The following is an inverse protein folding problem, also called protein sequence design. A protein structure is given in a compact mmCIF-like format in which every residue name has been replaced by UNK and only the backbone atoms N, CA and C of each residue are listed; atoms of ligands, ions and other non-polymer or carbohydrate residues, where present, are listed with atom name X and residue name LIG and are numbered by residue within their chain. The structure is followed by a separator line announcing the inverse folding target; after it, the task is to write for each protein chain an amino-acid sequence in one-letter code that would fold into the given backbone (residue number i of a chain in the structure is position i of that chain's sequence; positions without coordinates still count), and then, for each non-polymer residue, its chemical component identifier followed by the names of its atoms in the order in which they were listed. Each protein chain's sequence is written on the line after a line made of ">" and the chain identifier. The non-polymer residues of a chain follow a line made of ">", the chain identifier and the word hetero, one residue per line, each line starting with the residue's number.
data_IF_187528650663
#
_entry.id   IF_187528650663
#
_cell.length_a   1.000
_cell.length_b   1.000
_cell.length_c   1.000
_cell.angle_alpha   90.00
_cell.angle_beta   90.00
_cell.angle_gamma   90.00
#
_symmetry.space_group_name_H-M   'P 1'
#
loop_
_entity.id
_entity.type
_entity.pdbx_description
1 polymer ?
#
# COMPACT_ATOMS: atom_id res chain seq x y z
N UNK A 1 26.52 -67.89 -20.17
CA UNK A 1 25.78 -66.58 -20.70
C UNK A 1 24.61 -66.77 -21.14
N UNK A 2 23.58 -65.79 -20.26
CA UNK A 2 24.08 -64.55 -20.27
C UNK A 2 22.98 -64.02 -19.21
N UNK A 3 23.09 -62.66 -18.86
CA UNK A 3 22.93 -62.02 -17.45
C UNK A 3 21.19 -61.59 -18.39
N UNK A 4 20.17 -60.84 -17.14
CA UNK A 4 20.52 -59.76 -16.62
C UNK A 4 18.66 -60.10 -15.64
N UNK A 5 18.49 -59.75 -14.81
CA UNK A 5 17.93 -58.65 -13.98
C UNK A 5 16.75 -58.28 -14.23
N UNK A 6 16.00 -58.89 -12.68
CA UNK A 6 14.99 -58.24 -11.83
C UNK A 6 14.90 -56.67 -12.21
N UNK A 7 13.86 -55.72 -12.36
CA UNK A 7 13.66 -54.63 -12.56
C UNK A 7 11.85 -54.39 -11.77
N UNK A 8 12.15 -54.02 -10.56
CA UNK A 8 10.54 -53.92 -9.67
C UNK A 8 10.47 -52.64 -10.69
N UNK A 9 9.46 -52.41 -11.10
CA UNK A 9 8.55 -51.50 -11.57
C UNK A 9 7.68 -50.96 -10.39
N UNK A 10 8.67 -49.90 -9.35
CA UNK A 10 8.11 -49.15 -8.28
C UNK A 10 6.98 -47.95 -8.99
N UNK A 11 6.02 -47.81 -9.57
CA UNK A 11 5.24 -46.74 -9.55
C UNK A 11 5.15 -46.07 -8.33
N UNK A 12 6.20 -44.92 -8.01
CA UNK A 12 5.89 -43.20 -7.50
C UNK A 12 4.83 -42.77 -8.16
N UNK A 13 3.74 -42.82 -7.52
CA UNK A 13 2.62 -42.08 -7.54
C UNK A 13 3.51 -40.25 -6.86
N UNK A 14 3.78 -39.68 -7.86
CA UNK A 14 4.54 -38.51 -7.59
C UNK A 14 2.63 -37.72 -7.44
N UNK A 15 2.42 -37.57 -6.34
CA UNK A 15 1.27 -36.36 -6.85
C UNK A 15 1.98 -34.71 -6.57
N UNK A 16 1.50 -34.65 -7.87
CA UNK A 16 2.32 -33.39 -8.37
C UNK A 16 1.71 -31.99 -6.91
N UNK A 17 2.21 -31.40 -6.49
CA UNK A 17 1.36 -30.51 -5.50
C UNK A 17 0.75 -29.98 -6.58
N UNK A 18 -0.23 -29.64 -6.46
CA UNK A 18 -1.35 -27.93 -6.74
C UNK A 18 -0.82 -27.58 -6.71
N UNK A 19 0.23 -26.68 -7.34
CA UNK A 19 0.51 -25.21 -7.33
C UNK A 19 -0.72 -24.43 -7.58
N UNK A 20 -1.07 -23.81 -6.21
CA UNK A 20 -2.44 -23.11 -6.23
C UNK A 20 -1.84 -21.49 -6.73
N UNK A 21 -1.94 -21.23 -7.68
CA UNK A 21 -1.36 -19.88 -8.58
C UNK A 21 -2.09 -18.84 -7.67
N UNK A 22 -1.87 -18.03 -7.41
CA UNK A 22 -2.40 -16.82 -6.22
C UNK A 22 -2.91 -16.50 -7.13
N UNK A 23 -4.50 -15.49 -7.43
CA UNK A 23 -4.83 -15.00 -7.81
C UNK A 23 -5.23 -13.91 -7.34
N UNK A 24 -5.60 -12.67 -8.12
CA UNK A 24 -6.05 -11.37 -7.70
C UNK A 24 -6.97 -11.45 -7.12
N UNK A 25 -7.43 -11.24 -5.94
CA UNK A 25 -8.71 -10.68 -5.16
C UNK A 25 -9.46 -9.83 -5.52
N UNK A 26 -10.64 -9.37 -6.47
CA UNK A 26 -11.07 -8.92 -7.08
C UNK A 26 -12.21 -8.10 -5.93
N UNK A 27 -12.46 -8.46 -5.25
CA UNK A 27 -12.85 -8.01 -3.61
C UNK A 27 -11.77 -6.79 -2.58
N UNK A 28 -10.49 -6.78 -2.76
CA UNK A 28 -9.56 -6.06 -2.63
C UNK A 28 -9.37 -5.27 -3.65
N UNK A 29 -8.73 -5.51 -4.66
CA UNK A 29 -9.31 -4.66 -5.67
C UNK A 29 -10.49 -3.39 -5.70
N UNK A 30 -11.50 -3.90 -5.00
CA UNK A 30 -12.92 -3.10 -5.45
C UNK A 30 -12.65 -2.39 -3.84
N UNK A 31 -11.79 -2.98 -2.86
CA UNK A 31 -11.55 -1.84 -1.92
C UNK A 31 -10.56 -1.15 -1.96
N UNK A 32 -9.46 -1.15 -2.43
CA UNK A 32 -8.65 -0.21 -2.90
C UNK A 32 -9.39 1.02 -4.09
N UNK A 33 -10.09 0.52 -4.82
CA UNK A 33 -11.22 1.73 -5.65
C UNK A 33 -12.02 2.49 -4.92
N UNK A 34 -11.96 2.26 -3.67
CA UNK A 34 -13.06 2.33 -2.93
C UNK A 34 -12.24 3.96 -1.70
N UNK A 35 -11.14 4.02 -1.27
CA UNK A 35 -9.99 4.10 -0.55
C UNK A 35 -10.59 3.40 0.55
N UNK A 36 -11.27 2.23 0.57
CA UNK A 36 -10.98 1.49 1.69
C UNK A 36 -9.99 0.92 2.19
N UNK A 37 -9.43 1.88 3.65
CA UNK A 37 -8.57 1.35 4.22
C UNK A 37 -8.15 0.18 4.67
N UNK A 38 -8.99 -1.01 4.58
CA UNK A 38 -9.19 -2.18 5.03
C UNK A 38 -8.29 -3.33 3.45
N UNK A 39 -8.38 -2.56 2.53
CA UNK A 39 -7.33 -2.52 1.05
C UNK A 39 -5.42 -3.07 1.41
N UNK A 40 -5.42 -1.94 2.52
CA UNK A 40 -4.23 -2.44 3.12
C UNK A 40 -3.62 -3.47 4.14
N UNK A 41 -4.81 -4.28 4.40
CA UNK A 41 -4.72 -5.49 5.22
C UNK A 41 -4.81 -6.62 4.11
N UNK A 42 -5.40 -6.43 3.02
CA UNK A 42 -5.49 -7.57 2.19
C UNK A 42 -5.04 -7.62 1.08
N UNK A 43 -3.96 -6.35 0.81
CA UNK A 43 -2.57 -6.39 0.41
C UNK A 43 -1.53 -7.58 1.27
N UNK A 44 -1.32 -7.04 2.83
CA UNK A 44 -0.38 -7.11 3.04
C UNK A 44 -0.58 -8.77 3.42
N UNK A 45 -1.84 -9.48 2.92
CA UNK A 45 -1.95 -10.92 3.14
C UNK A 45 -0.94 -11.66 2.16
N UNK A 46 -0.99 -11.22 1.57
CA UNK A 46 -0.21 -11.76 -0.44
C UNK A 46 1.12 -11.06 -0.10
N UNK A 47 1.43 -9.69 0.31
CA UNK A 47 2.79 -9.09 0.19
C UNK A 47 3.71 -9.80 1.30
N UNK A 48 3.10 -9.46 2.56
CA UNK A 48 3.39 -10.45 4.05
C UNK A 48 4.80 -9.69 4.38
N UNK A 49 4.94 -8.17 4.67
CA UNK A 49 5.97 -7.26 4.51
C UNK A 49 5.96 -6.95 6.28
N UNK A 50 4.77 -7.26 6.73
CA UNK A 50 5.29 -7.54 8.68
C UNK A 50 4.50 -6.08 8.78
N UNK A 51 4.25 -6.14 10.18
CA UNK A 51 3.10 -5.07 11.59
C UNK A 51 3.63 -3.77 10.99
N UNK A 52 5.27 -3.89 11.10
CA UNK A 52 6.19 -2.16 10.68
C UNK A 52 5.99 -2.36 8.97
N UNK A 53 5.83 -3.07 8.62
CA UNK A 53 6.09 -2.63 7.10
C UNK A 53 5.01 -1.67 6.40
N UNK A 54 5.09 -1.44 5.29
CA UNK A 54 4.38 0.11 5.05
C UNK A 54 2.77 -0.53 5.02
N UNK A 55 2.34 -1.46 4.89
CA UNK A 55 1.01 -1.40 4.37
C UNK A 55 0.46 -1.41 5.55
N UNK A 56 1.37 -1.71 7.00
CA UNK A 56 0.19 -2.33 8.21
C UNK A 56 0.59 -0.95 9.08
N UNK A 57 2.19 -0.71 9.28
CA UNK A 57 2.98 0.63 10.02
C UNK A 57 2.34 1.50 9.34
N UNK A 58 2.12 2.12 8.52
CA UNK A 58 1.85 3.38 7.74
C UNK A 58 0.37 3.27 6.85
N UNK A 59 0.26 2.78 5.98
CA UNK A 59 -0.96 3.07 5.55
C UNK A 59 -2.10 2.66 5.67
N UNK A 60 -2.17 1.27 6.51
CA UNK A 60 -3.61 1.07 7.30
C UNK A 60 -3.72 1.87 8.02
N UNK A 61 -2.53 2.40 9.08
CA UNK A 61 -2.39 3.39 9.95
C UNK A 61 -3.35 4.61 9.86
N UNK A 62 -2.82 5.85 8.71
CA UNK A 62 -2.81 6.32 8.85
C UNK A 62 -4.07 7.10 7.93
N UNK A 63 -4.76 5.76 7.03
CA UNK A 63 -5.83 5.86 6.46
C UNK A 63 -7.04 5.78 7.09
N UNK A 64 -6.84 4.79 8.32
CA UNK A 64 -7.67 4.95 9.44
C UNK A 64 -7.70 6.18 10.35
N UNK A 65 -6.34 6.77 10.63
CA UNK A 65 -6.54 8.05 11.64
C UNK A 65 -7.17 9.56 10.89
N UNK A 66 -6.79 9.19 9.23
CA UNK A 66 -7.66 10.25 8.61
C UNK A 66 -9.03 10.21 8.96
N UNK A 67 -9.33 8.95 8.50
CA UNK A 67 -10.84 8.66 8.61
C UNK A 67 -11.57 8.87 9.90
N UNK A 68 -10.57 9.18 10.91
CA UNK A 68 -11.07 9.31 12.45
C UNK A 68 -11.17 10.73 12.76
N UNK A 69 -10.73 11.75 12.05
CA UNK A 69 -10.46 12.94 12.12
C UNK A 69 -11.70 13.15 11.19
N UNK A 70 -12.01 12.98 10.43
CA UNK A 70 -12.37 13.18 8.77
C UNK A 70 -13.58 14.51 9.48
N UNK A 71 -14.38 14.18 10.03
CA UNK A 71 -15.56 15.60 10.99
C UNK A 71 -14.46 16.52 11.51
N UNK A 72 -13.31 16.44 11.92
CA UNK A 72 -12.86 17.89 12.16
C UNK A 72 -12.13 18.89 10.95
N UNK A 73 -12.09 17.98 9.98
CA UNK A 73 -11.40 18.57 8.37
C UNK A 73 -12.65 19.96 8.10
N UNK A 74 -11.97 21.21 7.22
CA UNK A 74 -12.76 22.05 6.33
C UNK A 74 -13.77 21.28 5.41
N UNK A 75 -14.67 21.69 5.11
CA UNK A 75 -15.02 21.26 3.86
C UNK A 75 -14.05 20.96 2.62
N UNK A 76 -13.05 21.79 2.41
CA UNK A 76 -12.14 21.95 1.24
C UNK A 76 -11.03 20.40 2.00
N UNK A 77 -10.76 20.07 3.47
CA UNK A 77 -10.12 19.51 3.90
C UNK A 77 -10.91 18.10 3.66
N UNK A 78 -12.04 17.61 3.46
CA UNK A 78 -12.93 16.71 3.28
C UNK A 78 -12.93 16.20 2.25
N UNK A 79 -13.18 17.16 1.12
CA UNK A 79 -12.75 17.04 -0.41
C UNK A 79 -11.66 16.66 -0.78
N UNK A 80 -10.27 17.10 0.01
CA UNK A 80 -9.28 16.45 -0.18
C UNK A 80 -8.66 15.48 0.26
N UNK A 81 -9.67 14.78 1.38
CA UNK A 81 -10.16 12.97 1.71
C UNK A 81 -10.26 12.47 1.07
N UNK A 82 -11.86 12.55 0.48
CA UNK A 82 -12.36 11.79 -0.72
C UNK A 82 -11.64 12.00 -1.61
N UNK A 83 -10.89 12.91 -2.15
CA UNK A 83 -9.65 12.87 -3.16
C UNK A 83 -8.67 11.81 -3.07
N UNK A 84 -7.58 11.94 -2.20
CA UNK A 84 -6.39 11.64 -2.11
C UNK A 84 -6.80 9.74 -1.33
N UNK A 85 -7.39 9.52 -0.36
CA UNK A 85 -7.63 8.38 0.07
C UNK A 85 -7.54 7.23 -1.06
N UNK A 86 -8.78 7.19 -2.12
CA UNK A 86 -8.81 6.37 -3.30
C UNK A 86 -7.76 6.64 -4.48
N UNK A 87 -6.65 7.60 -4.21
CA UNK A 87 -5.76 7.71 -4.90
C UNK A 87 -4.88 6.85 -4.51
N UNK A 88 -4.08 7.17 -3.44
CA UNK A 88 -3.38 6.68 -3.09
C UNK A 88 -3.68 4.78 -3.17
N UNK A 89 -5.05 4.36 -2.53
CA UNK A 89 -5.12 3.02 -2.12
C UNK A 89 -5.30 2.56 -3.85
N UNK A 90 -5.90 2.88 -4.66
CA UNK A 90 -5.58 2.83 -6.70
C UNK A 90 -4.22 2.80 -7.11
N UNK A 91 -3.07 3.45 -6.67
CA UNK A 91 -1.96 4.04 -7.08
C UNK A 91 -1.27 2.09 -6.81
N UNK A 92 -1.79 1.29 -5.81
CA UNK A 92 -1.14 0.16 -5.31
C UNK A 92 -1.62 -0.93 -5.47
N UNK A 93 -2.59 -0.77 -6.18
CA UNK A 93 -3.35 -2.15 -7.46
C UNK A 93 -2.44 -3.07 -8.21
N UNK A 94 -1.36 -1.88 -9.16
CA UNK A 94 -0.27 -3.16 -9.59
C UNK A 94 0.92 -3.56 -9.10
N UNK A 95 0.92 -2.91 -7.83
CA UNK A 95 2.19 -4.10 -6.80
C UNK A 95 1.02 -4.73 -6.08
N UNK A 96 -0.22 -4.81 -5.87
CA UNK A 96 -0.80 -5.97 -5.66
C UNK A 96 -0.83 -7.37 -6.16
N UNK A 97 -1.05 -6.95 -7.49
CA UNK A 97 -1.09 -7.95 -8.60
C UNK A 97 0.58 -8.41 -8.96
N UNK A 98 1.71 -8.21 -8.71
CA UNK A 98 2.80 -8.12 -9.12
C UNK A 98 3.14 -8.82 -7.65
N UNK A 99 2.68 -9.48 -6.52
CA UNK A 99 2.67 -10.09 -5.04
C UNK A 99 2.44 -11.46 -5.67
N UNK A 100 1.80 -11.85 -6.85
CA UNK A 100 1.16 -13.32 -6.55
C UNK A 100 2.43 -14.13 -7.21
N UNK A 101 3.37 -13.73 -7.42
CA UNK A 101 4.65 -14.69 -7.85
C UNK A 101 6.66 -14.27 -6.88
N UNK A 102 6.99 -15.23 -6.72
CA UNK A 102 8.39 -15.55 -6.09
C UNK A 102 9.19 -14.13 -5.84
N UNK A 103 8.98 -13.50 -4.80
CA UNK A 103 10.36 -11.92 -4.23
C UNK A 103 9.19 -11.07 -3.50
N UNK A 104 9.52 -11.31 -1.78
CA UNK A 104 9.13 -9.85 -1.07
C UNK A 104 9.95 -8.91 -1.48
N UNK A 105 9.44 -7.59 -2.06
CA UNK A 105 9.76 -7.04 -2.52
C UNK A 105 9.34 -5.54 -1.31
N UNK A 106 9.08 -5.59 -0.12
CA UNK A 106 8.63 -4.95 0.87
C UNK A 106 9.38 -3.40 1.24
N UNK A 107 10.48 -3.12 0.92
CA UNK A 107 11.41 -1.87 0.45
C UNK A 107 10.81 -0.64 -0.31
N UNK A 108 10.64 -1.56 -1.84
CA UNK A 108 10.67 -1.00 -3.07
C UNK A 108 9.20 -0.77 -2.62
N UNK A 109 8.58 -1.70 -1.96
CA UNK A 109 6.88 -0.96 -2.14
C UNK A 109 6.74 -0.06 -1.14
N UNK A 110 7.93 -0.11 -0.28
CA UNK A 110 7.60 1.42 0.78
C UNK A 110 7.88 2.34 -0.15
N UNK A 111 9.03 2.53 -1.04
CA UNK A 111 9.71 3.41 -1.75
C UNK A 111 8.63 3.95 -2.74
N UNK A 112 8.25 3.06 -3.67
CA UNK A 112 7.11 3.51 -4.38
C UNK A 112 5.86 3.66 -3.88
N UNK A 113 5.58 3.62 -2.93
CA UNK A 113 4.09 3.92 -2.16
C UNK A 113 4.56 5.65 -1.79
N UNK A 114 5.35 5.73 -0.99
CA UNK A 114 5.57 7.41 -0.60
C UNK A 114 6.05 7.64 -1.77
N UNK A 115 6.61 7.86 -2.93
CA UNK A 115 6.64 8.35 -4.23
C UNK A 115 4.60 8.75 -4.92
N UNK A 116 4.12 7.84 -5.34
CA UNK A 116 2.58 8.06 -5.05
C UNK A 116 1.92 8.94 -4.04
N UNK A 117 2.29 9.12 -3.02
CA UNK A 117 2.17 9.90 -2.04
C UNK A 117 1.78 11.71 -2.66
N UNK A 118 3.17 12.40 -3.06
CA UNK A 118 3.48 13.55 -3.58
C UNK A 118 2.77 13.48 -5.18
N UNK A 119 2.52 12.94 -5.65
CA UNK A 119 1.43 13.06 -7.22
C UNK A 119 0.00 13.07 -6.08
N UNK A 120 -0.76 11.78 -5.37
CA UNK A 120 -1.49 12.15 -5.13
C UNK A 120 -2.01 13.61 -4.27
N UNK A 121 -0.74 13.94 -3.45
CA UNK A 121 -1.43 15.05 -2.92
C UNK A 121 -1.81 16.40 -3.63
N UNK A 122 -0.78 16.68 -4.48
CA UNK A 122 -0.60 17.40 -5.30
C UNK A 122 -2.22 17.89 -6.15
N UNK A 123 -2.27 16.74 -6.83
CA UNK A 123 -3.49 16.02 -7.52
C UNK A 123 -4.32 16.34 -7.13
N UNK A 124 -4.74 16.41 -5.99
CA UNK A 124 -5.64 16.50 -5.06
C UNK A 124 -6.17 18.17 -4.50
N UNK A 125 -4.97 18.56 -4.63
CA UNK A 125 -5.44 20.11 -4.31
C UNK A 125 -4.60 20.18 -2.67
N UNK A 126 -3.74 19.54 -2.48
CA UNK A 126 -3.08 19.74 -0.61
C UNK A 126 -2.15 21.16 -0.58
N UNK A 127 -1.62 21.75 -1.61
CA UNK A 127 -1.37 23.39 -1.16
C UNK A 127 -2.38 24.14 -1.37
N UNK A 128 -3.80 24.60 -1.52
CA UNK A 128 -4.67 24.33 -0.53
C UNK A 128 -5.61 24.38 0.16
N UNK A 129 -4.81 23.39 0.59
CA UNK A 129 -5.55 22.51 2.03
C UNK A 129 -5.03 23.09 3.19
N UNK A 130 -3.74 22.43 3.18
CA UNK A 130 -2.69 22.41 4.28
C UNK A 130 -3.05 23.85 5.26
N UNK A 131 -2.98 24.68 5.05
CA UNK A 131 -3.52 26.11 5.80
C UNK A 131 -4.34 26.17 6.53
N UNK A 132 -5.28 25.47 5.79
CA UNK A 132 -7.18 25.79 6.57
C UNK A 132 -7.02 24.78 7.73
N UNK A 133 -6.18 23.41 7.35
CA UNK A 133 -6.08 21.84 8.06
C UNK A 133 -5.16 21.68 9.08
N UNK A 134 -4.25 22.65 9.30
CA UNK A 134 -2.73 22.69 9.95
C UNK A 134 -2.93 21.78 11.18
N UNK A 135 -4.13 22.28 11.94
CA UNK A 135 -4.40 21.84 13.43
C UNK A 135 -4.78 20.70 13.44
N UNK A 136 -5.39 19.87 12.62
CA UNK A 136 -6.13 18.22 12.20
C UNK A 136 -4.95 17.76 11.34
N UNK A 137 -4.24 18.26 10.70
CA UNK A 137 -2.95 17.88 10.07
C UNK A 137 -1.40 17.18 11.03
N UNK A 138 -1.74 18.13 12.02
CA UNK A 138 -0.90 18.26 13.44
C UNK A 138 -1.27 16.92 14.48
N UNK A 139 -2.39 16.62 14.50
CA UNK A 139 -3.14 15.70 15.54
C UNK A 139 -3.46 14.17 14.62
N UNK A 140 -3.29 14.28 13.23
CA UNK A 140 -3.46 12.85 12.66
C UNK A 140 -2.16 12.57 12.28
N UNK A 141 -0.55 13.60 12.10
CA UNK A 141 0.44 13.08 11.68
C UNK A 141 1.28 12.75 13.13
N UNK A 142 1.71 11.43 13.09
CA UNK A 142 2.26 11.48 14.13
C UNK A 142 4.18 12.18 14.21
N UNK A 143 4.43 12.43 15.17
CA UNK A 143 6.15 13.41 14.80
C UNK A 143 6.97 12.06 14.94
N UNK A 144 6.43 11.00 15.53
CA UNK A 144 7.62 9.78 15.05
C UNK A 144 8.05 9.16 14.17
N UNK A 145 6.85 9.45 13.08
CA UNK A 145 6.54 8.81 11.63
C UNK A 145 6.84 10.07 10.60
N UNK A 146 6.86 10.79 10.82
CA UNK A 146 7.31 12.46 9.71
C UNK A 146 8.99 12.15 9.96
N UNK A 147 8.91 11.53 10.84
CA UNK A 147 10.84 11.59 11.26
C UNK A 147 11.66 10.42 10.03
N UNK A 148 10.86 9.80 9.73
CA UNK A 148 11.48 8.78 8.56
C UNK A 148 11.95 9.37 7.03
N UNK A 149 12.92 8.91 7.05
CA UNK A 149 13.53 9.81 5.61
C UNK A 149 12.66 9.48 4.81
N UNK A 150 11.92 8.81 4.55
CA UNK A 150 11.14 8.46 3.48
C UNK A 150 9.86 9.45 3.60
N UNK A 151 9.41 9.51 4.51
CA UNK A 151 8.48 10.95 4.92
C UNK A 151 8.73 12.43 5.04
N UNK A 152 9.97 12.35 5.21
CA UNK A 152 11.14 13.96 5.35
C UNK A 152 11.28 14.29 4.07
N UNK A 153 11.47 13.16 3.36
CA UNK A 153 11.87 13.50 1.50
C UNK A 153 10.43 13.81 1.38
N UNK A 154 9.37 12.83 1.34
CA UNK A 154 8.06 13.55 0.48
C UNK A 154 7.38 15.09 1.39
N UNK A 155 7.58 15.25 2.49
CA UNK A 155 6.93 16.09 2.89
C UNK A 155 7.80 17.22 2.19
N UNK A 156 9.28 17.60 2.33
CA UNK A 156 9.76 18.48 1.15
C UNK A 156 9.82 18.37 -0.07
N UNK A 157 9.50 17.53 -0.67
CA UNK A 157 9.07 17.51 -2.28
C UNK A 157 7.48 18.19 -2.38
N UNK A 158 7.07 18.06 -1.34
CA UNK A 158 5.09 18.75 -1.55
C UNK A 158 5.41 20.12 -1.23
N UNK A 159 6.51 20.52 -0.15
CA UNK A 159 6.65 21.64 -0.17
C UNK A 159 7.14 22.37 -0.85
N UNK A 160 8.36 22.08 -1.42
CA UNK A 160 8.68 22.81 -2.84
C UNK A 160 8.07 22.84 -3.69
N UNK A 161 6.84 21.96 -4.18
CA UNK A 161 6.34 21.68 -5.18
C UNK A 161 4.38 22.99 -5.11
N UNK A 162 4.79 22.86 -3.61
CA UNK A 162 3.53 23.88 -3.33
C UNK A 162 4.06 25.45 -3.08
N UNK A 163 5.59 25.74 -3.53
CA UNK A 163 5.56 27.23 -3.20
C UNK A 163 6.07 27.66 -4.81
N UNK A 164 5.51 26.81 -5.72
CA UNK A 164 5.50 27.32 -6.94
C UNK A 164 4.19 27.61 -7.94
N UNK A 165 3.32 27.07 -7.26
CA UNK A 165 1.85 26.95 -7.54
C UNK A 165 1.26 28.05 -7.13
#
# INVERSE_FOLDING_TARGET
>A
MDRTLWKFVLIFLVTNPIFTTASVDHKCVAKANKGDCEFYRCFEQQRQCGKSGYLIGYGYKYCNRFKSFYSNFTTAGKKWLDCVTPCLTKALIGKYEESLGPGHKCNQLKTYAFETHVKCYLDCGFCDVYKSNVSVFRKVLSFSDLLSTDALKQGLEVANECRFR
#
